data_IF_475209291108
#
_entry.id   IF_475209291108
#
_cell.length_a   1.000
_cell.length_b   1.000
_cell.length_c   1.000
_cell.angle_alpha   90.00
_cell.angle_beta   90.00
_cell.angle_gamma   90.00
#
_symmetry.space_group_name_H-M   'P 1'
#
loop_
_entity.id
_entity.type
_entity.pdbx_description
1 polymer ?
#
# COMPACT_ATOMS: atom_id res chain seq x y z
N UNK A 1 -39.91 -11.30 -21.46
CA UNK A 1 -38.57 -11.39 -21.37
C UNK A 1 -38.22 -10.02 -21.36
N UNK A 2 -37.28 -9.99 -20.34
CA UNK A 2 -36.17 -8.54 -19.56
C UNK A 2 -35.24 -8.44 -21.09
N UNK A 3 -35.50 -7.20 -21.45
CA UNK A 3 -34.63 -7.11 -22.67
C UNK A 3 -32.69 -6.75 -21.76
N UNK A 4 -32.10 -7.93 -22.66
CA UNK A 4 -30.16 -7.69 -22.18
C UNK A 4 -29.72 -6.09 -22.24
N UNK A 5 -29.90 -5.33 -23.46
CA UNK A 5 -29.43 -3.94 -23.69
C UNK A 5 -30.30 -3.22 -23.53
N UNK A 6 -29.92 -2.06 -23.11
CA UNK A 6 -30.62 -0.84 -23.52
C UNK A 6 -29.96 0.28 -24.22
N UNK A 7 -31.24 0.82 -25.32
CA UNK A 7 -30.44 1.93 -26.07
C UNK A 7 -31.04 3.22 -25.91
N UNK A 8 -29.64 4.00 -25.97
CA UNK A 8 -30.64 5.74 -25.47
C UNK A 8 -30.54 6.37 -27.12
N UNK A 9 -31.87 6.70 -27.28
CA UNK A 9 -32.02 7.18 -28.56
C UNK A 9 -31.97 8.85 -28.41
N UNK A 10 -31.25 9.51 -29.42
CA UNK A 10 -31.01 11.14 -29.11
C UNK A 10 -31.92 11.44 -30.64
N UNK A 11 -32.70 11.70 -30.58
CA UNK A 11 -33.71 13.16 -31.61
C UNK A 11 -35.04 13.38 -31.05
N UNK A 12 -36.33 13.84 -31.63
CA UNK A 12 -37.31 13.71 -31.60
C UNK A 12 -37.90 12.54 -31.95
N UNK A 13 -39.34 12.68 -31.20
CA UNK A 13 -39.58 11.02 -31.75
C UNK A 13 -40.61 11.46 -33.39
N UNK A 14 -39.90 11.20 -34.16
CA UNK A 14 -40.00 11.01 -35.38
C UNK A 14 -39.96 10.18 -36.14
N UNK A 15 -39.87 9.95 -37.81
CA UNK A 15 -39.53 8.95 -38.64
C UNK A 15 -38.19 7.74 -38.09
N UNK A 16 -37.61 8.30 -37.31
CA UNK A 16 -36.30 7.58 -37.18
C UNK A 16 -36.24 6.64 -36.28
N UNK A 17 -37.18 7.12 -35.18
CA UNK A 17 -37.54 6.50 -34.11
C UNK A 17 -38.59 5.73 -33.74
N UNK A 18 -39.29 5.81 -34.51
CA UNK A 18 -40.41 4.36 -35.65
C UNK A 18 -39.41 3.58 -36.08
N UNK A 19 -38.63 3.95 -37.22
CA UNK A 19 -37.91 2.73 -37.72
C UNK A 19 -37.07 2.18 -36.54
N UNK A 20 -35.82 2.84 -35.61
CA UNK A 20 -35.25 1.95 -34.88
C UNK A 20 -36.48 1.08 -34.42
N UNK A 21 -37.69 1.39 -33.90
CA UNK A 21 -38.53 0.64 -33.01
C UNK A 21 -38.38 -0.53 -33.40
N UNK A 22 -38.99 -0.55 -35.16
CA UNK A 22 -39.65 -1.67 -35.77
C UNK A 22 -37.97 -2.53 -36.11
N UNK A 23 -36.30 -1.88 -36.21
CA UNK A 23 -35.75 -2.68 -36.12
C UNK A 23 -35.34 -3.45 -35.27
N UNK A 24 -35.76 -3.26 -33.71
CA UNK A 24 -35.57 -3.41 -32.56
C UNK A 24 -36.48 -4.09 -32.24
N UNK A 25 -37.80 -4.68 -32.68
CA UNK A 25 -38.65 -5.67 -32.24
C UNK A 25 -38.12 -6.96 -32.15
N UNK A 26 -38.56 -7.30 -30.62
CA UNK A 26 -38.00 -8.89 -31.29
C UNK A 26 -36.92 -9.14 -30.70
N UNK A 27 -35.86 -8.36 -30.45
CA UNK A 27 -34.67 -8.59 -29.97
C UNK A 27 -34.27 -8.24 -28.79
N UNK A 28 -32.83 -8.52 -28.24
CA UNK A 28 -32.92 -8.26 -26.71
C UNK A 28 -32.87 -6.62 -26.32
N UNK A 29 -32.64 -5.99 -27.29
CA UNK A 29 -32.29 -4.38 -26.89
C UNK A 29 -33.79 -3.83 -27.05
N UNK A 30 -34.19 -3.11 -26.05
CA UNK A 30 -34.84 -1.81 -25.62
C UNK A 30 -34.36 -0.43 -25.61
N UNK A 31 -35.37 0.20 -26.42
CA UNK A 31 -35.45 1.55 -25.99
C UNK A 31 -35.56 2.24 -24.76
N UNK A 32 -34.82 3.11 -24.03
CA UNK A 32 -34.75 2.75 -22.49
C UNK A 32 -35.36 4.66 -22.29
N UNK A 33 -35.24 5.31 -23.17
CA UNK A 33 -35.65 6.84 -23.37
C UNK A 33 -35.28 7.19 -24.76
N UNK A 34 -35.92 8.47 -24.92
CA UNK A 34 -35.88 9.19 -26.04
C UNK A 34 -35.67 10.91 -25.00
N UNK A 35 -34.35 11.08 -25.96
CA UNK A 35 -33.97 12.70 -25.36
C UNK A 35 -33.21 13.55 -26.31
N UNK A 36 -33.74 14.91 -25.89
CA UNK A 36 -33.20 15.87 -26.69
C UNK A 36 -31.60 16.21 -26.75
N UNK A 37 -31.28 16.47 -28.29
CA UNK A 37 -29.83 16.76 -27.91
C UNK A 37 -29.17 17.39 -26.79
N UNK A 38 -29.70 18.15 -26.05
CA UNK A 38 -29.53 18.95 -24.81
C UNK A 38 -29.55 18.42 -23.71
N UNK A 39 -29.97 17.28 -23.61
CA UNK A 39 -30.69 16.56 -22.65
C UNK A 39 -29.38 14.94 -22.42
N UNK A 40 -28.81 14.37 -23.70
CA UNK A 40 -28.06 13.65 -23.57
C UNK A 40 -27.16 13.32 -22.90
N UNK A 41 -26.43 13.96 -22.07
CA UNK A 41 -25.23 14.30 -21.18
C UNK A 41 -25.94 14.17 -19.93
N UNK A 42 -26.97 14.59 -19.81
CA UNK A 42 -27.65 14.81 -17.85
C UNK A 42 -28.51 13.22 -18.29
N UNK A 43 -28.93 12.80 -18.89
CA UNK A 43 -29.25 11.53 -19.13
C UNK A 43 -27.81 10.66 -18.88
N UNK A 44 -27.63 10.22 -19.53
CA UNK A 44 -26.26 9.19 -19.29
C UNK A 44 -25.63 9.43 -17.83
N UNK A 45 -25.45 10.23 -17.35
CA UNK A 45 -25.32 10.60 -16.36
C UNK A 45 -25.90 9.85 -15.23
N UNK A 46 -27.23 9.54 -14.93
CA UNK A 46 -28.02 8.99 -14.36
C UNK A 46 -27.96 7.61 -14.74
N UNK A 47 -27.76 7.06 -15.59
CA UNK A 47 -27.82 5.99 -15.80
C UNK A 47 -27.26 5.44 -17.11
N UNK A 48 -26.14 5.09 -17.38
CA UNK A 48 -25.72 4.79 -18.64
C UNK A 48 -26.76 3.33 -19.48
N UNK A 49 -26.70 3.99 -20.43
CA UNK A 49 -27.03 3.20 -21.65
C UNK A 49 -25.92 1.76 -22.59
N UNK A 50 -26.19 0.64 -22.99
CA UNK A 50 -25.25 -0.08 -23.60
C UNK A 50 -25.57 0.63 -25.08
N UNK A 51 -26.11 1.36 -25.46
CA UNK A 51 -25.92 2.21 -26.91
C UNK A 51 -26.58 3.15 -26.82
N UNK A 52 -25.77 4.29 -28.07
CA UNK A 52 -26.95 5.59 -28.21
C UNK A 52 -27.11 5.47 -29.21
N UNK A 53 -28.20 6.00 -30.16
CA UNK A 53 -28.22 5.77 -31.50
C UNK A 53 -29.25 7.54 -31.50
N UNK A 54 -28.41 8.12 -32.56
CA UNK A 54 -28.38 9.46 -32.76
C UNK A 54 -29.67 9.43 -34.56
N UNK A 55 -30.52 10.40 -34.18
CA UNK A 55 -31.59 10.17 -35.39
C UNK A 55 -30.70 11.04 -36.94
N UNK A 56 -31.94 11.21 -37.11
CA UNK A 56 -30.88 11.60 -38.86
C UNK A 56 -30.80 12.92 -39.01
N UNK A 57 -31.96 13.69 -38.70
CA UNK A 57 -32.10 15.08 -38.49
C UNK A 57 -31.20 15.95 -37.72
N UNK A 58 -30.11 15.01 -36.75
CA UNK A 58 -29.58 15.88 -36.41
C UNK A 58 -28.02 16.80 -37.07
N UNK A 59 -28.23 18.03 -36.72
CA UNK A 59 -27.03 18.92 -37.10
C UNK A 59 -25.54 18.32 -37.01
N UNK A 60 -25.17 18.06 -37.82
CA UNK A 60 -23.56 17.50 -37.98
C UNK A 60 -22.44 18.37 -37.50
N UNK A 61 -22.71 19.79 -36.56
CA UNK A 61 -21.97 20.75 -35.39
C UNK A 61 -22.47 19.44 -34.06
N UNK A 62 -23.98 19.74 -33.88
CA UNK A 62 -24.84 19.24 -32.47
C UNK A 62 -24.20 17.77 -32.19
N UNK A 63 -24.06 17.10 -33.37
CA UNK A 63 -24.28 15.45 -33.21
C UNK A 63 -22.70 15.93 -32.66
N UNK A 64 -21.53 16.35 -33.63
CA UNK A 64 -19.58 16.40 -32.71
C UNK A 64 -19.68 16.96 -31.42
N UNK A 65 -20.48 17.92 -31.42
CA UNK A 65 -20.08 18.45 -30.04
C UNK A 65 -20.86 17.23 -28.86
N UNK A 66 -22.05 16.74 -28.77
CA UNK A 66 -22.25 16.12 -27.92
C UNK A 66 -21.20 14.53 -27.64
N UNK A 67 -20.83 14.27 -29.04
CA UNK A 67 -19.61 12.76 -29.54
C UNK A 67 -18.59 13.29 -28.62
N UNK A 68 -18.30 14.60 -28.87
CA UNK A 68 -16.79 14.55 -28.11
C UNK A 68 -16.88 14.34 -26.56
N UNK A 69 -18.14 15.93 -25.78
CA UNK A 69 -18.59 15.17 -24.47
C UNK A 69 -18.99 14.11 -24.04
N UNK A 70 -19.23 12.83 -24.75
CA UNK A 70 -20.14 11.60 -24.43
C UNK A 70 -18.12 11.09 -24.23
N UNK A 71 -17.48 10.94 -25.10
CA UNK A 71 -16.28 10.79 -25.32
C UNK A 71 -15.08 10.87 -24.31
N UNK A 72 -15.10 12.41 -23.69
CA UNK A 72 -14.71 13.04 -22.74
C UNK A 72 -14.79 12.21 -21.24
N UNK A 73 -15.93 11.87 -20.87
CA UNK A 73 -16.51 11.20 -19.74
C UNK A 73 -16.10 10.10 -19.65
N UNK A 74 -15.76 9.43 -19.06
CA UNK A 74 -15.13 8.24 -18.40
C UNK A 74 -16.09 7.10 -18.30
N UNK A 75 -17.62 7.30 -17.61
CA UNK A 75 -18.33 6.39 -18.10
C UNK A 75 -19.37 6.17 -19.16
N UNK A 76 -19.39 7.15 -20.31
CA UNK A 76 -19.84 6.70 -21.70
C UNK A 76 -18.40 6.46 -22.77
N UNK A 77 -17.45 7.11 -22.26
CA UNK A 77 -16.60 6.96 -23.07
C UNK A 77 -16.16 5.57 -24.03
N UNK A 78 -16.53 4.41 -23.45
CA UNK A 78 -16.82 3.29 -24.08
C UNK A 78 -18.09 2.54 -24.48
N UNK A 79 -19.02 3.71 -24.70
CA UNK A 79 -20.24 3.12 -24.98
C UNK A 79 -20.52 3.65 -26.49
N UNK A 80 -21.13 2.92 -27.52
CA UNK A 80 -21.23 2.71 -28.53
C UNK A 80 -22.30 3.67 -29.47
N UNK A 81 -21.42 4.41 -30.17
CA UNK A 81 -22.60 5.77 -30.82
C UNK A 81 -22.68 5.12 -31.83
N UNK A 82 -24.01 5.29 -32.48
CA UNK A 82 -24.77 4.62 -33.53
C UNK A 82 -25.42 6.13 -33.78
N UNK A 83 -25.22 6.28 -35.51
CA UNK A 83 -25.82 7.45 -36.09
C UNK A 83 -26.76 6.75 -37.24
N UNK A 84 -28.11 7.18 -37.34
CA UNK A 84 -28.53 7.17 -38.61
C UNK A 84 -28.72 8.11 -39.74
N UNK A 85 -28.70 7.81 -40.79
CA UNK A 85 -28.20 8.96 -41.84
C UNK A 85 -29.12 9.10 -43.16
N UNK A 86 -29.79 10.32 -43.75
CA UNK A 86 -30.58 10.25 -45.01
C UNK A 86 -28.99 9.98 -46.06
N UNK A 87 -28.41 10.29 -45.72
CA UNK A 87 -27.32 10.35 -47.56
C UNK A 87 -25.84 10.18 -46.59
N UNK A 88 -24.62 9.63 -47.64
CA UNK A 88 -23.71 9.34 -47.37
C UNK A 88 -22.80 10.46 -46.98
N UNK A 89 -23.24 11.66 -48.01
CA UNK A 89 -22.37 12.93 -47.59
C UNK A 89 -21.75 13.47 -46.09
N UNK A 90 -22.31 13.17 -44.96
CA UNK A 90 -22.39 13.36 -43.57
C UNK A 90 -20.97 12.31 -43.10
N UNK A 91 -20.93 11.53 -43.83
CA UNK A 91 -20.41 10.15 -42.59
C UNK A 91 -19.10 10.58 -42.19
N UNK A 92 -18.33 11.48 -43.05
CA UNK A 92 -16.37 11.71 -42.53
C UNK A 92 -16.77 13.00 -41.60
N UNK A 93 -17.41 13.92 -41.15
CA UNK A 93 -17.85 14.11 -40.02
C UNK A 93 -18.03 13.67 -38.77
N UNK A 94 -19.42 12.94 -39.07
CA UNK A 94 -19.35 12.19 -38.07
C UNK A 94 -18.66 10.95 -37.37
N UNK A 95 -17.66 10.60 -38.11
CA UNK A 95 -16.24 9.43 -37.52
C UNK A 95 -15.40 10.33 -37.16
N UNK A 96 -14.84 11.61 -37.61
CA UNK A 96 -14.18 12.23 -37.04
C UNK A 96 -14.38 13.03 -35.84
N UNK A 97 -15.94 13.05 -35.15
CA UNK A 97 -16.89 13.48 -33.71
C UNK A 97 -16.61 11.95 -33.23
N UNK A 98 -16.37 10.69 -33.26
CA UNK A 98 -16.07 9.70 -32.98
C UNK A 98 -17.27 8.93 -32.85
N UNK A 99 -17.99 8.70 -33.72
CA UNK A 99 -19.53 7.77 -34.04
C UNK A 99 -19.22 6.62 -34.20
N UNK A 100 -19.12 5.82 -33.73
CA UNK A 100 -18.45 4.23 -33.85
C UNK A 100 -19.21 3.69 -35.27
N UNK A 101 -20.60 3.49 -35.48
CA UNK A 101 -20.81 3.68 -36.78
C UNK A 101 -22.18 4.32 -37.54
N UNK A 102 -22.68 4.20 -38.82
CA UNK A 102 -23.06 5.33 -39.47
C UNK A 102 -24.29 4.02 -40.03
N UNK A 103 -25.36 4.15 -40.31
CA UNK A 103 -26.41 3.09 -41.17
C UNK A 103 -27.27 4.15 -41.86
N UNK A 104 -28.18 4.00 -43.11
CA UNK A 104 -29.01 4.65 -44.14
C UNK A 104 -30.19 3.96 -43.32
N UNK A 105 -31.19 4.80 -43.72
CA UNK A 105 -32.69 4.77 -43.58
C UNK A 105 -33.42 3.83 -44.49
N UNK A 106 -32.58 3.12 -45.30
CA UNK A 106 -32.57 2.21 -46.46
C UNK A 106 -32.05 0.57 -46.05
N UNK A 107 -31.39 0.60 -44.72
CA UNK A 107 -30.65 -0.90 -44.28
C UNK A 107 -32.15 -1.80 -43.86
N UNK A 108 -31.79 -3.25 -44.58
CA UNK A 108 -32.23 -4.01 -43.82
C UNK A 108 -32.06 -4.31 -42.53
N UNK A 109 -33.34 -4.80 -42.14
CA UNK A 109 -33.24 -5.33 -40.29
C UNK A 109 -32.34 -6.10 -39.77
N UNK A 110 -32.14 -7.17 -40.18
CA UNK A 110 -31.12 -7.95 -40.59
C UNK A 110 -29.48 -7.58 -40.24
N UNK A 111 -29.02 -6.71 -40.96
CA UNK A 111 -28.10 -5.88 -41.65
C UNK A 111 -28.05 -5.06 -40.01
N UNK A 112 -28.76 -4.14 -39.88
CA UNK A 112 -29.06 -3.33 -38.94
C UNK A 112 -29.02 -4.54 -37.61
N UNK A 113 -29.68 -5.49 -37.23
CA UNK A 113 -29.36 -6.21 -35.82
C UNK A 113 -27.86 -6.44 -35.92
N UNK A 114 -27.09 -6.62 -37.26
CA UNK A 114 -25.75 -7.57 -37.25
C UNK A 114 -24.82 -6.82 -36.64
N UNK A 115 -25.16 -5.39 -37.40
CA UNK A 115 -23.79 -4.32 -36.62
C UNK A 115 -24.22 -3.53 -35.30
N UNK A 116 -25.55 -3.61 -34.80
CA UNK A 116 -25.94 -2.94 -33.42
C UNK A 116 -24.87 -4.03 -32.06
N UNK A 117 -25.29 -5.58 -32.81
CA UNK A 117 -24.95 -6.61 -32.02
C UNK A 117 -23.44 -6.79 -31.95
N UNK A 118 -22.62 -6.07 -33.41
CA UNK A 118 -21.24 -6.11 -33.23
C UNK A 118 -21.01 -5.06 -32.43
N UNK A 119 -21.33 -3.95 -32.60
CA UNK A 119 -20.87 -2.89 -31.45
C UNK A 119 -21.02 -3.43 -30.11
N UNK A 120 -22.48 -4.13 -29.71
CA UNK A 120 -22.20 -3.95 -28.40
C UNK A 120 -21.50 -4.96 -27.77
N UNK A 121 -21.25 -6.39 -28.54
CA UNK A 121 -19.84 -7.23 -28.31
C UNK A 121 -18.33 -6.74 -28.11
N UNK A 122 -18.67 -5.50 -28.92
CA UNK A 122 -17.07 -5.05 -29.08
C UNK A 122 -16.97 -4.10 -27.51
N UNK A 123 -18.18 -3.26 -27.32
CA UNK A 123 -18.34 -2.79 -26.11
C UNK A 123 -17.78 -3.33 -24.63
N UNK A 124 -18.89 -4.56 -24.80
CA UNK A 124 -18.78 -5.65 -23.74
C UNK A 124 -17.32 -5.95 -23.49
N UNK A 125 -16.53 -6.37 -25.03
CA UNK A 125 -15.06 -7.28 -24.45
C UNK A 125 -14.10 -6.02 -24.32
N UNK A 126 -14.42 -4.49 -24.26
CA UNK A 126 -13.35 -3.79 -24.14
C UNK A 126 -13.45 -3.47 -22.71
N UNK A 127 -15.29 -3.68 -22.26
CA UNK A 127 -15.13 -3.25 -20.48
C UNK A 127 -14.95 -4.50 -19.83
N UNK A 128 -15.27 -5.36 -20.45
CA UNK A 128 -14.03 -6.84 -19.65
C UNK A 128 -13.00 -6.77 -19.65
N UNK A 129 -12.06 -6.38 -20.57
CA UNK A 129 -10.57 -6.38 -20.71
C UNK A 129 -10.26 -5.23 -19.45
N UNK A 130 -10.73 -4.20 -20.03
CA UNK A 130 -10.64 -3.29 -18.82
C UNK A 130 -10.73 -3.58 -17.49
N UNK A 131 -11.65 -4.37 -16.89
CA UNK A 131 -11.76 -4.94 -15.44
C UNK A 131 -11.35 -6.07 -15.18
N UNK A 132 -10.58 -6.57 -15.96
CA UNK A 132 -9.73 -7.51 -15.81
C UNK A 132 -7.96 -7.20 -15.29
N UNK A 133 -8.21 -5.84 -16.02
CA UNK A 133 -6.45 -5.09 -15.92
C UNK A 133 -6.54 -4.60 -14.79
N UNK A 134 -7.82 -4.37 -14.37
CA UNK A 134 -8.11 -3.11 -12.81
C UNK A 134 -7.93 -4.41 -12.00
N UNK A 135 -8.42 -5.35 -11.64
CA UNK A 135 -8.61 -6.39 -10.96
C UNK A 135 -7.22 -7.14 -10.84
N UNK A 136 -6.31 -7.55 -11.78
CA UNK A 136 -5.19 -7.59 -11.72
C UNK A 136 -4.14 -6.86 -11.32
N UNK A 137 -4.34 -5.65 -11.76
CA UNK A 137 -3.23 -4.46 -11.17
C UNK A 137 -3.69 -4.52 -9.55
N UNK A 138 -4.89 -4.57 -8.98
CA UNK A 138 -5.12 -4.85 -7.48
C UNK A 138 -4.95 -5.63 -7.25
N UNK A 139 -4.82 -7.01 -7.65
CA UNK A 139 -3.87 -8.18 -6.89
C UNK A 139 -2.89 -7.97 -6.77
N UNK A 140 -1.50 -7.73 -8.06
CA UNK A 140 -0.25 -7.43 -7.71
C UNK A 140 -0.16 -6.47 -6.85
N UNK A 141 -1.03 -5.44 -6.53
CA UNK A 141 -0.75 -4.65 -5.17
C UNK A 141 -0.37 -4.65 -4.08
N UNK A 142 -1.76 -6.06 -3.63
CA UNK A 142 -2.33 -6.51 -2.69
C UNK A 142 -0.74 -7.52 -2.52
N UNK A 143 -0.16 -8.30 -3.08
CA UNK A 143 0.37 -9.55 -3.29
C UNK A 143 1.79 -8.75 -2.71
N UNK A 144 1.98 -6.86 -3.69
CA UNK A 144 3.18 -6.70 -3.00
C UNK A 144 2.86 -6.42 -1.22
N UNK A 145 2.05 -5.90 -1.08
CA UNK A 145 1.37 -5.63 0.31
C UNK A 145 1.61 -6.34 1.17
N UNK A 146 1.35 -7.83 1.01
CA UNK A 146 1.01 -8.86 1.83
C UNK A 146 2.74 -9.34 1.90
N UNK A 147 3.53 -9.12 0.90
CA UNK A 147 5.02 -9.54 1.23
C UNK A 147 5.62 -8.47 2.03
N UNK A 148 5.56 -7.20 2.10
CA UNK A 148 5.77 -6.07 2.83
C UNK A 148 5.74 -6.68 4.52
N UNK A 149 3.90 -6.70 4.76
CA UNK A 149 3.73 -7.20 6.08
C UNK A 149 4.29 -7.99 6.78
N UNK A 150 5.33 -8.48 6.61
CA UNK A 150 5.99 -9.02 7.65
C UNK A 150 7.40 -8.70 8.23
N UNK A 151 7.56 -7.56 7.24
CA UNK A 151 8.68 -6.52 8.00
C UNK A 151 8.79 -5.17 8.14
N UNK A 152 7.25 -4.30 7.30
CA UNK A 152 7.14 -3.35 7.71
C UNK A 152 5.83 -2.92 8.18
N UNK A 153 5.55 -1.86 8.99
CA UNK A 153 3.91 -1.18 9.41
C UNK A 153 3.69 -1.33 7.81
N UNK A 154 1.85 -1.40 8.02
CA UNK A 154 0.97 -0.94 6.96
C UNK A 154 1.13 0.50 6.33
N UNK A 155 1.22 1.62 7.31
CA UNK A 155 1.66 2.68 7.15
C UNK A 155 2.71 2.68 6.26
N UNK A 156 3.92 2.32 6.81
CA UNK A 156 5.10 2.24 5.78
C UNK A 156 5.16 1.45 4.29
N UNK A 157 4.17 0.47 4.58
CA UNK A 157 3.93 0.09 3.32
C UNK A 157 3.29 0.85 1.98
N UNK A 158 1.96 1.26 2.76
CA UNK A 158 1.44 2.00 1.91
C UNK A 158 2.64 3.23 1.19
N UNK A 159 3.10 4.09 2.17
CA UNK A 159 4.02 5.12 1.42
C UNK A 159 4.88 4.64 0.28
N UNK A 160 5.45 3.40 0.40
CA UNK A 160 6.69 2.87 -0.09
C UNK A 160 5.71 2.92 -1.54
N UNK A 161 4.27 1.83 -1.46
CA UNK A 161 3.67 1.62 -2.84
C UNK A 161 3.32 2.89 -3.52
N UNK A 162 2.94 3.71 -2.91
CA UNK A 162 2.31 5.34 -3.34
C UNK A 162 3.18 5.87 -3.67
N UNK A 163 4.78 5.62 -3.37
CA UNK A 163 5.48 6.71 -4.43
C UNK A 163 6.90 5.88 -4.96
N UNK A 164 6.84 6.03 -6.23
CA UNK A 164 7.71 5.53 -7.16
C UNK A 164 8.88 5.31 -6.45
N UNK A 165 9.80 5.87 -6.07
CA UNK A 165 10.78 6.37 -6.04
C UNK A 165 11.25 5.63 -4.88
N UNK A 166 10.65 5.90 -4.00
CA UNK A 166 10.85 4.66 -3.00
C UNK A 166 10.61 3.55 -3.13
N UNK A 167 9.19 2.98 -4.05
CA UNK A 167 9.30 1.66 -4.50
C UNK A 167 10.51 1.12 -5.12
N UNK A 168 11.02 1.74 -6.09
CA UNK A 168 12.40 0.88 -6.70
C UNK A 168 13.38 1.32 -6.12
N UNK A 169 13.87 2.20 -4.74
CA UNK A 169 14.68 2.56 -3.74
C UNK A 169 14.47 0.66 -2.98
N UNK A 170 13.29 0.44 -2.91
CA UNK A 170 13.28 -0.70 -2.03
C UNK A 170 13.50 -1.86 -2.27
N UNK A 171 12.61 -1.91 -3.86
CA UNK A 171 12.72 -3.43 -4.14
C UNK A 171 13.87 -3.35 -6.02
N UNK A 172 14.91 -2.18 -6.04
CA UNK A 172 15.85 -2.02 -6.68
C UNK A 172 17.18 -2.84 -5.64
N UNK A 173 17.76 -2.61 -6.58
CA UNK A 173 19.46 -2.99 -6.55
C UNK A 173 19.85 -1.94 -5.05
N UNK A 174 19.05 -0.73 -5.55
CA UNK A 174 19.91 0.49 -5.50
C UNK A 174 20.35 0.66 -3.56
N UNK A 175 21.34 1.24 -3.00
CA UNK A 175 21.15 0.95 -1.68
C UNK A 175 21.59 2.59 -1.64
N UNK A 176 20.52 2.83 -0.63
CA UNK A 176 20.47 4.69 0.07
C UNK A 176 21.16 5.08 1.33
N UNK A 177 21.75 6.31 1.31
CA UNK A 177 21.85 6.58 2.51
C UNK A 177 20.81 7.10 3.73
N UNK A 178 20.36 6.76 4.72
CA UNK A 178 19.74 7.51 5.42
C UNK A 178 20.04 7.88 6.71
N UNK A 179 19.38 8.72 7.35
CA UNK A 179 19.56 9.16 8.59
C UNK A 179 18.55 8.26 9.09
N UNK A 180 18.87 7.80 10.43
CA UNK A 180 17.98 6.07 11.09
C UNK A 180 18.04 6.63 12.67
N UNK A 181 17.26 6.51 13.75
CA UNK A 181 17.11 5.58 14.78
C UNK A 181 17.14 3.43 14.58
N UNK A 182 18.47 3.53 14.83
CA UNK A 182 18.54 2.23 14.95
C UNK A 182 18.05 1.36 16.69
N UNK A 183 17.33 0.67 16.65
CA UNK A 183 17.19 -0.17 18.16
C UNK A 183 17.36 -1.61 17.90
N UNK A 184 18.08 -2.07 19.23
CA UNK A 184 18.57 -3.81 18.77
C UNK A 184 17.41 -3.66 20.23
N UNK A 185 17.05 -4.63 20.56
CA UNK A 185 15.89 -5.45 21.46
C UNK A 185 16.32 -7.08 21.78
N UNK A 186 16.93 -7.27 22.78
CA UNK A 186 17.50 -8.44 22.75
C UNK A 186 16.79 -9.09 24.03
N UNK A 187 16.85 -10.16 24.81
CA UNK A 187 16.17 -10.82 25.96
C UNK A 187 17.42 -11.40 26.78
N UNK A 188 17.43 -11.22 27.82
CA UNK A 188 17.77 -11.56 28.82
C UNK A 188 17.99 -13.17 29.61
N UNK A 189 18.79 -13.80 29.63
CA UNK A 189 18.59 -15.51 30.13
C UNK A 189 18.22 -16.08 29.25
N UNK A 190 18.39 -16.06 28.01
CA UNK A 190 17.52 -17.21 26.92
C UNK A 190 18.65 -18.02 26.98
N UNK A 191 19.31 -18.08 26.49
CA UNK A 191 21.12 -18.84 27.00
C UNK A 191 20.58 -20.16 27.61
N UNK A 192 20.07 -19.72 29.23
CA UNK A 192 19.76 -20.65 29.91
C UNK A 192 18.68 -21.03 29.83
N UNK A 193 17.35 -20.90 29.29
CA UNK A 193 16.22 -20.96 29.21
C UNK A 193 16.08 -21.82 28.02
N UNK A 194 16.83 -21.53 26.83
CA UNK A 194 16.66 -22.87 26.11
C UNK A 194 17.53 -23.64 26.41
N UNK A 195 18.08 -23.90 27.33
CA UNK A 195 18.71 -25.23 27.44
C UNK A 195 17.89 -26.24 29.11
N UNK A 196 16.92 -25.53 29.39
CA UNK A 196 15.91 -26.09 30.45
C UNK A 196 14.90 -26.06 29.95
N UNK A 197 14.11 -25.45 28.81
CA UNK A 197 13.14 -25.63 28.62
C UNK A 197 12.80 -26.71 27.45
N UNK A 198 11.64 -27.66 27.13
CA UNK A 198 11.51 -28.13 25.82
C UNK A 198 11.41 -27.12 24.61
N UNK A 199 12.38 -27.97 23.41
CA UNK A 199 11.95 -26.94 22.27
C UNK A 199 10.54 -26.38 21.78
N UNK A 200 9.75 -27.06 22.19
CA UNK A 200 8.36 -26.33 21.26
C UNK A 200 7.74 -25.42 22.35
N UNK A 201 8.30 -25.16 23.66
CA UNK A 201 8.20 -24.01 24.43
C UNK A 201 8.87 -23.11 24.48
N UNK A 202 10.58 -23.12 23.93
CA UNK A 202 11.23 -22.35 23.54
C UNK A 202 10.80 -21.64 22.18
N UNK A 203 9.80 -22.01 20.78
CA UNK A 203 9.38 -21.73 20.25
C UNK A 203 8.72 -20.60 20.29
N UNK A 204 7.54 -21.50 21.17
CA UNK A 204 6.32 -20.37 22.00
C UNK A 204 6.92 -19.28 22.79
N UNK A 205 7.82 -19.13 23.32
CA UNK A 205 8.61 -17.91 24.03
C UNK A 205 8.93 -16.89 23.00
N UNK A 206 9.61 -17.31 22.06
CA UNK A 206 10.32 -17.06 21.13
C UNK A 206 9.18 -16.15 19.91
N UNK A 207 8.06 -16.86 19.83
CA UNK A 207 6.87 -16.44 18.58
C UNK A 207 6.23 -15.17 19.74
N UNK A 208 5.93 -15.38 20.92
CA UNK A 208 5.30 -14.45 22.04
C UNK A 208 5.98 -13.13 21.86
N UNK A 209 7.31 -13.47 22.40
CA UNK A 209 8.68 -12.25 22.00
C UNK A 209 8.41 -11.28 21.06
N UNK A 210 8.73 -12.00 19.51
CA UNK A 210 8.73 -11.21 18.78
C UNK A 210 7.52 -10.44 18.04
N UNK A 211 6.47 -11.76 18.24
CA UNK A 211 5.01 -11.05 17.97
C UNK A 211 4.56 -9.44 18.95
N UNK A 212 4.97 -9.50 20.46
CA UNK A 212 4.82 -8.32 21.06
C UNK A 212 5.93 -7.08 20.99
N UNK A 213 6.90 -7.53 20.34
CA UNK A 213 7.88 -6.57 20.27
C UNK A 213 7.64 -5.59 18.55
N UNK A 214 6.97 -6.52 17.80
CA UNK A 214 6.86 -6.49 16.50
C UNK A 214 5.56 -5.67 16.43
N UNK A 215 4.86 -5.66 17.16
CA UNK A 215 3.55 -5.12 17.60
C UNK A 215 3.34 -3.56 17.98
N UNK A 216 4.45 -3.36 18.83
CA UNK A 216 5.10 -2.35 19.07
C UNK A 216 5.81 -1.28 18.05
N UNK A 217 6.78 -1.94 17.50
CA UNK A 217 7.74 -1.65 16.42
C UNK A 217 6.73 -0.55 15.70
N UNK A 218 5.68 -1.65 15.24
CA UNK A 218 4.80 -1.26 13.98
C UNK A 218 3.93 0.13 14.60
N UNK A 219 3.15 0.13 15.41
CA UNK A 219 2.59 1.19 16.27
C UNK A 219 3.13 2.20 15.93
N UNK A 220 4.70 2.32 16.17
CA UNK A 220 5.45 4.00 15.95
C UNK A 220 6.31 3.64 14.61
N UNK A 221 5.40 3.49 13.67
CA UNK A 221 5.80 3.30 12.23
C UNK A 221 7.53 2.78 11.81
N UNK A 222 8.05 1.68 12.74
CA UNK A 222 9.59 0.83 13.22
C UNK A 222 9.61 -0.10 11.65
N UNK A 223 10.94 -0.41 11.29
CA UNK A 223 10.86 -1.15 10.21
C UNK A 223 11.64 -2.21 10.94
N UNK A 224 11.49 -3.46 10.44
CA UNK A 224 11.79 -4.77 11.11
C UNK A 224 12.79 -5.18 9.84
N UNK A 225 14.38 -5.14 10.40
CA UNK A 225 15.66 -5.86 9.60
C UNK A 225 15.72 -7.23 9.96
N UNK A 226 16.31 -7.70 11.18
CA UNK A 226 16.48 -8.92 11.12
C UNK A 226 15.85 -9.27 12.35
N UNK A 227 16.03 -10.62 12.75
CA UNK A 227 15.33 -11.11 13.76
C UNK A 227 15.92 -12.32 13.44
N UNK A 228 17.48 -12.43 15.08
CA UNK A 228 18.39 -13.42 14.62
C UNK A 228 18.37 -14.04 16.47
N UNK A 229 18.16 -14.91 16.79
CA UNK A 229 18.13 -16.08 17.94
C UNK A 229 16.71 -15.54 18.95
N UNK A 230 17.47 -14.36 19.52
CA UNK A 230 16.84 -13.96 20.77
C UNK A 230 16.87 -12.43 20.44
N UNK A 231 17.07 -11.96 20.04
CA UNK A 231 17.36 -10.33 18.97
C UNK A 231 16.72 -9.73 18.01
N UNK A 232 16.38 -8.77 18.06
CA UNK A 232 15.40 -7.92 17.28
C UNK A 232 16.24 -6.65 16.96
N UNK A 233 16.22 -6.33 15.16
CA UNK A 233 16.72 -5.38 15.01
C UNK A 233 15.60 -4.24 14.14
N UNK A 234 15.73 -3.00 15.08
CA UNK A 234 14.37 -2.10 14.13
C UNK A 234 14.81 -0.51 13.86
N UNK A 235 14.62 -0.14 12.85
CA UNK A 235 14.77 0.94 12.41
C UNK A 235 13.69 2.50 12.62
N UNK A 236 13.78 3.25 12.70
CA UNK A 236 13.20 4.15 12.69
C UNK A 236 13.68 5.55 11.44
N UNK A 237 12.71 6.03 10.76
CA UNK A 237 13.33 6.80 9.57
C UNK A 237 14.16 6.26 8.32
N UNK A 238 13.35 5.30 8.33
CA UNK A 238 14.29 3.98 7.06
C UNK A 238 13.35 3.08 6.52
N UNK A 239 12.51 2.25 6.06
CA UNK A 239 13.12 3.15 4.40
C UNK A 239 12.69 4.57 4.15
N UNK A 240 11.38 4.84 4.85
CA UNK A 240 11.00 5.97 4.81
C UNK A 240 11.20 7.37 5.88
N UNK A 241 11.89 8.51 5.53
CA UNK A 241 12.20 9.45 6.57
C UNK A 241 11.19 10.04 7.36
N UNK A 242 11.92 9.83 8.69
CA UNK A 242 10.86 10.31 9.75
C UNK A 242 11.84 11.37 10.73
N UNK A 243 11.26 12.38 10.47
CA UNK A 243 11.90 13.73 11.66
C UNK A 243 11.85 13.52 12.68
N UNK A 244 11.13 12.82 13.71
CA UNK A 244 10.61 12.14 15.11
C UNK A 244 11.25 10.81 15.35
N UNK A 245 12.75 10.08 14.26
CA UNK A 245 12.60 8.52 14.38
C UNK A 245 13.29 8.25 15.81
N UNK A 246 14.05 9.22 16.44
CA UNK A 246 14.65 9.37 17.87
C UNK A 246 13.33 9.54 18.86
N UNK A 247 12.50 10.07 18.78
CA UNK A 247 11.25 10.23 19.53
C UNK A 247 10.34 9.01 19.43
N UNK A 248 10.75 8.45 18.42
CA UNK A 248 9.53 7.19 17.88
C UNK A 248 10.31 6.08 18.61
N UNK A 249 11.35 5.90 18.23
CA UNK A 249 12.33 4.77 18.93
C UNK A 249 12.50 4.83 20.76
N UNK A 250 12.38 5.93 21.35
CA UNK A 250 12.59 5.89 22.51
C UNK A 250 11.25 5.71 23.38
N UNK A 251 10.03 5.70 22.81
CA UNK A 251 8.76 5.82 22.58
C UNK A 251 8.43 4.28 22.74
N UNK A 252 8.75 3.81 21.36
CA UNK A 252 8.58 2.04 21.48
C UNK A 252 9.34 1.69 22.27
N UNK A 253 10.58 1.35 22.64
CA UNK A 253 11.72 1.08 23.67
C UNK A 253 10.94 0.90 25.30
N UNK A 254 9.78 1.89 25.84
CA UNK A 254 9.39 2.43 26.89
C UNK A 254 8.25 1.27 26.62
N UNK A 255 7.65 1.38 25.66
CA UNK A 255 6.16 0.73 25.98
C UNK A 255 6.66 -1.04 25.53
N UNK A 256 7.88 -1.50 24.61
CA UNK A 256 8.19 -2.79 24.74
C UNK A 256 8.50 -3.17 26.21
N UNK A 257 9.59 -2.10 26.79
CA UNK A 257 10.05 -2.74 28.61
C UNK A 257 8.56 -3.35 28.91
N UNK A 258 7.98 -2.34 28.96
CA UNK A 258 6.45 -2.36 29.85
C UNK A 258 5.41 -3.37 29.73
N UNK A 259 4.99 -3.42 28.27
CA UNK A 259 4.59 -5.14 27.47
C UNK A 259 5.19 -6.11 27.91
N UNK A 260 6.93 -6.21 27.86
CA UNK A 260 7.69 -7.46 28.26
C UNK A 260 7.62 -7.79 29.52
N UNK A 261 7.69 -6.72 30.64
CA UNK A 261 7.44 -6.87 31.84
C UNK A 261 5.93 -8.15 32.17
N UNK A 262 5.10 -7.73 31.82
CA UNK A 262 3.85 -8.76 31.86
C UNK A 262 3.81 -10.12 31.37
N UNK A 263 4.63 -10.38 30.18
CA UNK A 263 5.01 -11.34 29.51
C UNK A 263 6.15 -12.34 30.37
N UNK A 264 7.21 -11.94 31.35
CA UNK A 264 7.91 -12.27 31.92
C UNK A 264 7.28 -12.86 32.96
N UNK A 265 6.81 -11.62 33.85
CA UNK A 265 5.59 -12.48 34.89
C UNK A 265 4.61 -13.40 34.56
N UNK A 266 4.27 -13.51 33.13
CA UNK A 266 3.62 -14.86 32.97
C UNK A 266 4.63 -16.38 32.91
N UNK A 267 4.96 -16.12 32.32
CA UNK A 267 6.60 -16.84 31.82
C UNK A 267 6.85 -17.58 33.20
N UNK A 268 7.01 -16.77 34.35
CA UNK A 268 7.83 -16.97 35.66
C UNK A 268 6.69 -17.79 36.16
N UNK A 269 5.51 -17.06 36.05
CA UNK A 269 4.23 -17.99 36.88
C UNK A 269 4.17 -19.78 36.62
N UNK A 270 4.42 -19.58 35.25
CA UNK A 270 3.96 -20.86 34.11
C UNK A 270 5.53 -21.81 34.58
N UNK A 271 6.54 -21.16 33.93
CA UNK A 271 7.65 -21.99 33.87
C UNK A 271 8.55 -22.02 34.84
N UNK A 272 8.82 -20.94 35.82
CA UNK A 272 9.81 -21.01 36.95
C UNK A 272 10.99 -20.00 36.31
N UNK A 273 10.92 -19.63 35.38
CA UNK A 273 11.70 -18.82 34.55
C UNK A 273 11.96 -17.71 34.51
N UNK A 274 13.46 -16.84 34.51
CA UNK A 274 13.60 -15.26 34.51
C UNK A 274 14.01 -15.17 33.21
N UNK A 275 13.04 -13.98 32.95
CA UNK A 275 13.22 -12.95 31.22
C UNK A 275 12.97 -11.91 31.45
N UNK A 276 14.28 -11.16 30.73
CA UNK A 276 14.35 -9.57 30.92
C UNK A 276 14.50 -9.05 29.61
N UNK A 277 14.43 -8.08 29.25
CA UNK A 277 14.16 -7.24 28.06
C UNK A 277 15.34 -6.34 27.82
N UNK A 278 16.75 -6.15 27.43
CA UNK A 278 17.77 -5.27 27.53
C UNK A 278 17.57 -4.21 25.99
N UNK A 279 17.57 -2.99 25.41
CA UNK A 279 17.41 -2.02 24.16
C UNK A 279 18.77 -1.31 24.68
N UNK A 280 19.06 -1.42 23.22
CA UNK A 280 20.02 -0.18 22.79
C UNK A 280 19.69 0.48 21.65
N UNK A 281 19.73 1.63 22.00
CA UNK A 281 19.38 2.94 20.71
C UNK A 281 20.52 3.61 20.19
N UNK A 282 20.81 4.23 18.97
CA UNK A 282 21.31 4.57 18.41
C UNK A 282 21.04 5.77 16.92
N UNK A 283 21.25 7.11 16.85
CA UNK A 283 21.19 7.77 15.41
C UNK A 283 22.38 8.05 15.20
N UNK A 284 22.06 8.17 13.75
CA UNK A 284 22.84 8.34 12.88
C UNK A 284 23.19 7.60 11.06
N UNK A 285 23.87 8.03 10.63
CA UNK A 285 23.72 7.62 9.01
C UNK A 285 23.87 5.70 9.14
N UNK A 286 22.70 5.45 8.50
CA UNK A 286 23.36 4.07 8.02
C UNK A 286 22.57 3.90 6.40
N UNK A 287 23.63 2.79 5.57
CA UNK A 287 22.93 2.49 4.39
C UNK A 287 21.92 1.56 4.70
N UNK A 288 20.70 2.18 3.79
CA UNK A 288 19.43 0.55 3.68
C UNK A 288 19.64 0.21 2.38
N UNK A 289 19.60 -1.34 2.35
CA UNK A 289 19.64 -1.73 0.86
C UNK A 289 19.66 -3.37 0.49
N UNK A 290 19.38 -3.67 -0.23
CA UNK A 290 18.93 -5.35 -0.21
C UNK A 290 21.15 -5.85 -0.60
N UNK A 291 20.90 -6.46 0.47
CA UNK A 291 22.40 -6.74 1.06
C UNK A 291 22.23 -8.51 0.50
N UNK A 292 23.62 -9.42 -0.10
CA UNK A 292 23.19 -10.73 -0.30
C UNK A 292 23.66 -11.03 -1.58
N UNK A 293 23.18 -11.93 -1.90
CA UNK A 293 23.89 -12.90 -3.54
C UNK A 293 22.23 -12.66 -4.63
N UNK A 294 22.24 -13.13 -5.28
CA UNK A 294 21.79 -12.99 -6.45
C UNK A 294 20.53 -13.98 -6.11
N UNK A 295 21.21 -14.74 -5.49
CA UNK A 295 20.18 -16.22 -4.74
C UNK A 295 19.42 -15.75 -3.60
N UNK A 296 20.05 -14.80 -2.74
CA UNK A 296 19.48 -14.64 -1.63
C UNK A 296 19.69 -13.08 -1.01
N UNK A 297 18.59 -12.58 -0.94
CA UNK A 297 18.93 -11.20 -0.62
C UNK A 297 17.89 -11.00 0.27
N UNK A 298 18.51 -9.74 1.04
CA UNK A 298 17.58 -9.69 2.28
C UNK A 298 18.12 -8.02 2.48
N UNK A 299 16.76 -7.26 2.33
CA UNK A 299 16.62 -5.77 2.51
C UNK A 299 17.15 -5.60 4.41
N UNK A 300 18.15 -4.34 4.59
CA UNK A 300 18.65 -4.18 5.57
C UNK A 300 19.28 -3.25 5.97
N UNK A 301 20.01 -2.77 7.04
CA UNK A 301 20.75 -1.27 7.11
C UNK A 301 21.70 -2.23 7.97
N UNK A 302 23.07 -1.26 7.76
CA UNK A 302 24.41 -1.59 7.87
C UNK A 302 25.21 -0.13 7.83
N UNK A 303 25.74 -0.33 9.33
CA UNK A 303 27.12 1.00 9.33
C UNK A 303 27.38 0.75 10.64
N UNK A 304 28.35 2.29 11.05
CA UNK A 304 28.84 2.31 12.45
C UNK A 304 27.38 2.45 13.49
N UNK A 305 26.40 3.19 13.19
CA UNK A 305 25.26 3.47 13.91
C UNK A 305 24.17 1.73 14.48
N UNK A 306 24.74 1.15 13.31
CA UNK A 306 23.59 0.21 13.51
C UNK A 306 24.73 -0.93 14.81
N UNK A 307 25.98 -0.83 14.63
CA UNK A 307 26.89 -1.55 15.17
C UNK A 307 26.92 -1.12 16.76
N UNK A 308 27.16 0.42 16.97
CA UNK A 308 26.84 0.97 18.09
C UNK A 308 25.64 0.31 19.21
N UNK A 309 24.35 0.50 18.21
CA UNK A 309 22.98 0.16 18.82
C UNK A 309 23.02 -1.19 19.06
N UNK A 310 23.89 -1.88 18.77
CA UNK A 310 23.65 -3.14 19.34
C UNK A 310 24.87 -4.12 20.47
N UNK A 311 26.30 -2.51 20.48
CA UNK A 311 26.83 -3.08 21.61
C UNK A 311 25.87 -2.44 22.40
N UNK A 312 25.14 -0.91 22.29
CA UNK A 312 24.54 -0.69 23.73
C UNK A 312 23.19 -1.80 24.36
N UNK A 313 22.75 -2.76 23.21
CA UNK A 313 21.56 -3.51 23.64
C UNK A 313 22.65 -4.89 24.01
N UNK A 314 23.64 -5.25 24.00
CA UNK A 314 24.76 -6.22 24.45
C UNK A 314 24.89 -5.66 26.54
N UNK A 315 24.95 -4.43 25.98
CA UNK A 315 25.25 -3.69 27.50
C UNK A 315 24.21 -3.70 28.89
N UNK A 316 23.09 -3.33 28.28
CA UNK A 316 21.53 -2.89 28.33
C UNK A 316 21.02 -4.20 29.28
N UNK A 317 21.11 -4.30 30.96
CA UNK A 317 20.53 -5.25 31.80
C UNK A 317 18.70 -5.41 31.54
N UNK A 318 18.79 -6.52 32.21
CA UNK A 318 16.92 -6.45 32.23
C UNK A 318 16.18 -5.36 33.05
N UNK A 319 15.27 -4.88 31.92
CA UNK A 319 14.83 -3.77 32.08
C UNK A 319 15.26 -2.48 31.69
N UNK A 320 16.09 -2.47 30.74
CA UNK A 320 17.09 -1.70 31.29
C UNK A 320 17.07 -0.95 29.22
N UNK A 321 17.29 0.40 29.10
CA UNK A 321 17.23 1.15 27.64
C UNK A 321 18.28 2.01 27.90
N UNK A 322 19.40 1.46 27.13
CA UNK A 322 20.77 2.34 26.74
C UNK A 322 20.70 3.04 25.48
N UNK A 323 21.37 4.44 25.44
CA UNK A 323 21.09 5.09 24.30
C UNK A 323 22.04 6.08 24.15
N UNK A 324 23.16 6.34 23.50
CA UNK A 324 24.22 7.55 22.85
C UNK A 324 23.68 8.60 22.49
N UNK A 325 24.58 9.68 23.17
CA UNK A 325 24.49 10.82 23.43
C UNK A 325 23.79 11.64 22.27
N UNK A 326 23.57 10.91 20.74
CA UNK A 326 23.82 11.37 19.18
C UNK A 326 22.06 11.04 19.43
N UNK A 327 21.61 10.17 20.31
CA UNK A 327 19.99 10.22 20.87
C UNK A 327 19.52 11.36 21.62
N UNK A 328 20.41 11.70 22.41
CA UNK A 328 19.66 12.25 23.26
C UNK A 328 20.17 13.96 22.69
N UNK A 329 21.18 14.50 21.76
CA UNK A 329 20.76 15.11 21.29
C UNK A 329 19.41 15.62 20.46
N UNK A 330 19.46 14.45 19.29
CA UNK A 330 18.52 14.26 18.58
C UNK A 330 16.87 14.45 19.37
N UNK A 331 17.03 14.22 20.42
CA UNK A 331 15.78 15.02 21.33
C UNK A 331 15.91 16.33 22.19
N UNK A 332 16.60 16.54 22.37
CA UNK A 332 16.69 18.09 22.67
C UNK A 332 16.54 18.96 21.66
N UNK A 333 16.58 18.67 20.00
CA UNK A 333 16.52 19.25 19.24
C UNK A 333 15.05 19.43 18.82
N UNK A 334 14.56 18.27 19.43
CA UNK A 334 12.63 18.60 19.35
C UNK A 334 12.38 18.48 20.54
N UNK A 335 12.64 19.10 21.74
CA UNK A 335 12.08 19.64 22.74
C UNK A 335 11.62 18.01 23.62
N UNK A 336 12.18 16.88 23.20
CA UNK A 336 11.22 16.35 23.98
C UNK A 336 12.40 15.97 25.27
N UNK A 337 12.27 16.15 26.47
CA UNK A 337 12.78 15.45 27.52
C UNK A 337 12.83 13.92 28.00
N UNK A 338 13.46 13.39 28.20
CA UNK A 338 13.84 12.38 28.09
C UNK A 338 14.40 11.86 30.02
N UNK A 339 14.02 11.48 31.21
CA UNK A 339 14.44 11.56 32.54
C UNK A 339 15.69 10.24 32.32
N UNK A 340 17.04 10.87 31.86
CA UNK A 340 17.83 9.78 31.54
C UNK A 340 19.09 9.95 32.34
N UNK A 341 19.38 8.78 33.52
CA UNK A 341 21.11 8.80 34.05
C UNK A 341 22.24 8.35 33.17
N UNK A 342 23.19 9.45 32.68
CA UNK A 342 24.46 9.25 31.86
C UNK A 342 25.15 8.36 32.90
N UNK A 343 25.92 7.21 32.07
CA UNK A 343 26.64 6.04 32.62
C UNK A 343 28.01 6.32 32.32
N UNK A 344 28.69 5.96 32.51
CA UNK A 344 30.45 5.73 32.42
C UNK A 344 30.37 5.50 30.70
N UNK A 345 31.11 6.35 30.08
CA UNK A 345 31.55 6.23 28.30
C UNK A 345 31.88 5.07 28.30
N UNK A 346 31.34 4.34 26.92
CA UNK A 346 31.84 3.04 26.43
C UNK A 346 33.05 3.66 25.51
N UNK A 347 34.06 2.37 25.31
CA UNK A 347 34.88 2.19 24.24
C UNK A 347 34.14 1.10 23.34
N UNK A 348 34.32 1.38 22.19
CA UNK A 348 34.28 0.42 21.04
C UNK A 348 35.03 -0.11 20.55
N UNK A 349 35.30 -1.17 20.57
CA UNK A 349 36.43 -2.15 19.58
C UNK A 349 36.28 -1.65 17.77
N UNK A 350 37.37 -0.87 17.56
CA UNK A 350 37.72 -0.19 16.28
C UNK A 350 37.09 1.39 16.65
N UNK A 351 37.00 1.63 17.10
CA UNK A 351 37.22 3.00 17.73
C UNK A 351 37.76 3.86 18.39
N UNK A 352 38.11 5.10 17.88
CA UNK A 352 39.24 5.80 18.62
C UNK A 352 38.74 6.97 19.88
N UNK A 353 37.46 7.16 20.01
CA UNK A 353 36.78 7.59 20.62
C UNK A 353 35.82 6.88 21.60
N UNK A 354 35.39 7.02 22.88
CA UNK A 354 34.45 6.87 23.57
C UNK A 354 33.24 7.25 23.19
N UNK A 355 32.19 6.72 23.62
CA UNK A 355 30.98 7.26 23.40
C UNK A 355 30.08 7.28 24.51
N UNK A 356 29.57 8.59 25.00
CA UNK A 356 28.78 9.11 26.10
C UNK A 356 27.24 8.46 25.89
N UNK A 357 26.75 7.67 26.95
CA UNK A 357 25.89 6.50 26.99
C UNK A 357 24.78 7.39 28.28
N UNK A 358 23.53 7.24 27.76
CA UNK A 358 22.35 7.55 28.95
C UNK A 358 21.73 5.94 29.35
N UNK A 359 21.07 6.07 30.28
CA UNK A 359 19.86 4.95 30.36
C UNK A 359 18.62 5.18 31.29
N UNK A 360 17.69 4.85 30.85
CA UNK A 360 16.08 4.75 31.12
C UNK A 360 15.94 3.68 32.06
N UNK A 361 16.16 3.86 33.37
CA UNK A 361 15.35 2.30 33.85
C UNK A 361 14.35 2.25 33.83
N UNK A 362 13.73 0.94 33.80
CA UNK A 362 12.45 1.08 34.12
C UNK A 362 11.79 0.88 35.50
N UNK A 363 11.13 1.00 36.38
CA UNK A 363 10.57 1.07 37.34
C UNK A 363 10.58 -0.81 38.30
N UNK A 364 11.04 -1.39 36.83
CA UNK A 364 10.96 -3.36 37.49
C UNK A 364 12.41 -3.76 37.07
N UNK A 365 13.52 -3.63 38.34
CA UNK A 365 14.49 -4.07 38.38
C UNK A 365 14.14 -5.15 38.56
N UNK A 366 14.09 -6.27 37.72
CA UNK A 366 15.25 -7.91 38.16
C UNK A 366 16.42 -8.01 38.15
N UNK A 367 16.98 -8.26 39.54
CA UNK A 367 18.35 -8.20 39.93
C UNK A 367 18.52 -9.83 39.40
N UNK A 368 18.99 -9.84 38.56
CA UNK A 368 19.24 -11.52 38.12
C UNK A 368 20.65 -11.51 39.28
N UNK A 369 20.67 -12.18 40.04
CA UNK A 369 21.64 -12.88 41.39
C UNK A 369 22.54 -13.99 40.25
N UNK A 370 23.95 -13.32 40.34
CA UNK A 370 25.21 -13.87 39.38
C UNK A 370 25.51 -15.29 39.66
N UNK A 371 25.27 -15.99 39.80
CA UNK A 371 25.63 -17.65 40.30
C UNK A 371 26.52 -17.94 39.60
#
# INVERSE_FOLDING_TARGET
>A
MTAAYRALFVGDQTESYALLTRMLEGSDIAIDSVVSPAQVVASVAQRAPDLIVFAFDLEARALADICRALRANPVTSTVPLLALARSSRSRLAAFDAGIDDFLTHQIRREEFLVRVNGLLRAAAARRQLAAEQLAQEVKRREAVRMAFRRYISPKVADRILDDPELRDSVLGSTNARAQAAVMFADMRGFTAISERLPPIEVVELLNEFFGLLTDVAFEYDGTIFNMAGDSLLIGFGVPVEQVDAAARAIAAARQMLSRFGMLADRWRARHDIEIGLGIGINVGEVIAGNIGSPSYMNYTIIGDTVNVASRLAQRARAGEMLFSDAVKRALDSTGIDVSAMPLPPIVLRGRSSPIDIFCVPTEHRIDFRTH
#
